data_IF_337434929299
#
_entry.id   IF_337434929299
#
_cell.length_a   1.000
_cell.length_b   1.000
_cell.length_c   1.000
_cell.angle_alpha   90.00
_cell.angle_beta   90.00
_cell.angle_gamma   90.00
#
_symmetry.space_group_name_H-M   'P 1'
#
loop_
_entity.id
_entity.type
_entity.pdbx_description
1 polymer ?
#
# COMPACT_ATOMS: atom_id res chain seq x y z
N UNK A 1 -14.19 -20.89 -37.87
CA UNK A 1 -12.80 -20.40 -37.34
C UNK A 1 -12.58 -18.94 -36.61
N UNK A 2 -12.46 -17.84 -37.55
CA UNK A 2 -12.19 -16.99 -37.32
C UNK A 2 -12.64 -15.83 -35.88
N UNK A 3 -14.22 -16.22 -35.39
CA UNK A 3 -14.81 -16.01 -34.33
C UNK A 3 -14.10 -16.31 -32.97
N UNK A 4 -13.94 -17.72 -32.94
CA UNK A 4 -13.03 -18.03 -32.01
C UNK A 4 -11.80 -17.67 -31.73
N UNK A 5 -10.58 -17.18 -32.18
CA UNK A 5 -9.76 -16.74 -32.16
C UNK A 5 -9.97 -15.35 -32.13
N UNK A 6 -10.57 -14.16 -32.22
CA UNK A 6 -11.00 -13.48 -32.05
C UNK A 6 -11.29 -13.19 -30.69
N UNK A 7 -12.30 -14.09 -30.01
CA UNK A 7 -13.04 -14.31 -28.75
C UNK A 7 -11.31 -14.49 -27.49
N UNK A 8 -10.77 -15.35 -28.11
CA UNK A 8 -9.71 -15.71 -26.85
C UNK A 8 -8.58 -14.34 -26.98
N UNK A 9 -8.30 -13.97 -28.00
CA UNK A 9 -7.35 -12.97 -28.34
C UNK A 9 -7.94 -11.55 -27.13
N UNK A 10 -9.39 -11.39 -27.05
CA UNK A 10 -9.76 -10.45 -26.26
C UNK A 10 -9.79 -10.96 -24.66
N UNK A 11 -10.12 -12.19 -24.78
CA UNK A 11 -10.09 -12.21 -23.19
C UNK A 11 -8.72 -12.74 -22.53
N UNK A 12 -7.49 -12.78 -23.18
CA UNK A 12 -6.50 -12.82 -22.93
C UNK A 12 -5.90 -11.28 -22.46
N UNK A 13 -6.48 -10.61 -23.24
CA UNK A 13 -5.73 -8.35 -23.32
C UNK A 13 -6.80 -8.65 -21.98
N UNK A 14 -8.26 -8.90 -22.21
CA UNK A 14 -8.54 -8.80 -20.36
C UNK A 14 -7.83 -9.17 -19.44
N UNK A 15 -7.50 -10.27 -19.31
CA UNK A 15 -6.71 -11.05 -18.06
C UNK A 15 -5.72 -10.12 -17.93
N UNK A 16 -4.35 -9.83 -19.31
CA UNK A 16 -3.28 -9.06 -19.04
C UNK A 16 -3.68 -8.14 -18.04
N UNK A 17 -4.94 -7.20 -18.95
CA UNK A 17 -5.24 -5.58 -18.36
C UNK A 17 -5.20 -5.62 -16.61
N UNK A 18 -5.67 -6.84 -15.96
CA UNK A 18 -6.30 -6.78 -15.09
C UNK A 18 -5.42 -7.59 -13.88
N UNK A 19 -4.37 -8.13 -14.63
CA UNK A 19 -3.00 -8.38 -13.89
C UNK A 19 -2.14 -7.55 -13.67
N UNK A 20 -2.06 -6.19 -14.80
CA UNK A 20 -1.31 -5.34 -14.89
C UNK A 20 -2.14 -4.63 -13.94
N UNK A 21 -3.39 -3.82 -13.50
CA UNK A 21 -3.90 -3.39 -12.85
C UNK A 21 -3.60 -3.36 -11.08
N UNK A 22 -3.61 -5.35 -11.19
CA UNK A 22 -3.06 -5.84 -9.77
C UNK A 22 -2.01 -5.80 -9.82
N UNK A 23 -1.18 -4.58 -9.90
CA UNK A 23 0.09 -4.44 -8.83
C UNK A 23 -0.41 -4.04 -7.45
N UNK A 24 0.21 -5.40 -6.76
CA UNK A 24 -0.36 -5.29 -5.33
C UNK A 24 0.52 -4.23 -5.29
N UNK A 25 -0.30 -2.76 -4.21
CA UNK A 25 0.68 -1.67 -4.33
C UNK A 25 1.71 -2.73 -3.04
N UNK A 26 2.55 -2.31 -3.25
CA UNK A 26 3.95 -2.25 -1.97
C UNK A 26 3.69 -1.26 -0.96
N UNK A 27 2.22 -1.23 -0.34
CA UNK A 27 1.95 -0.47 0.60
C UNK A 27 2.28 -1.43 1.54
N UNK A 28 2.84 -0.62 2.90
CA UNK A 28 2.88 -1.29 4.31
C UNK A 28 1.85 -2.45 4.62
N UNK A 29 2.39 -3.35 4.77
CA UNK A 29 1.16 -4.40 5.57
C UNK A 29 0.63 -3.72 6.75
N UNK A 30 -0.67 -3.89 7.25
CA UNK A 30 -1.12 -3.75 8.77
C UNK A 30 -0.11 -3.89 9.75
N UNK A 31 0.52 -5.12 9.46
CA UNK A 31 1.29 -5.41 10.69
C UNK A 31 2.23 -4.72 10.24
N UNK A 32 2.83 -3.96 9.62
CA UNK A 32 4.04 -3.15 9.38
C UNK A 32 3.41 -1.68 10.02
N UNK A 33 2.32 -1.48 9.52
CA UNK A 33 1.89 0.32 9.72
C UNK A 33 2.00 0.23 11.18
N UNK A 34 1.52 -0.83 11.95
CA UNK A 34 1.24 -0.69 13.14
C UNK A 34 2.43 -1.01 13.90
N UNK A 35 3.26 -1.54 13.59
CA UNK A 35 4.65 -1.89 14.43
C UNK A 35 5.67 -0.08 14.17
N UNK A 36 5.17 0.35 13.14
CA UNK A 36 5.76 1.88 12.82
C UNK A 36 5.20 3.01 13.86
N UNK A 37 4.11 2.46 13.87
CA UNK A 37 3.00 3.08 14.94
C UNK A 37 3.33 3.35 16.54
N UNK A 38 3.52 2.22 16.88
CA UNK A 38 4.00 1.41 18.00
C UNK A 38 4.20 2.18 19.26
N UNK A 39 5.67 3.40 18.37
CA UNK A 39 5.77 4.46 19.53
C UNK A 39 5.63 5.61 19.57
N UNK A 40 4.19 6.08 18.51
CA UNK A 40 3.39 6.53 19.27
C UNK A 40 2.55 6.75 20.07
N UNK A 41 2.17 5.17 20.65
CA UNK A 41 0.88 4.91 21.38
C UNK A 41 0.80 5.36 22.91
N UNK A 42 2.15 6.15 23.32
CA UNK A 42 2.35 6.69 24.56
C UNK A 42 1.73 8.14 24.27
N UNK A 43 1.78 8.44 23.11
CA UNK A 43 1.51 10.24 23.27
C UNK A 43 0.02 9.75 22.86
N UNK A 44 -0.55 9.20 21.62
CA UNK A 44 -1.85 8.49 21.56
C UNK A 44 -2.52 8.50 22.64
N UNK A 45 -2.23 7.85 23.95
CA UNK A 45 -2.80 7.47 24.77
C UNK A 45 -2.48 8.59 26.16
N UNK A 46 -2.20 9.64 25.74
CA UNK A 46 -1.68 11.15 26.52
C UNK A 46 -1.07 10.42 27.20
N UNK A 47 -0.38 9.67 27.75
CA UNK A 47 0.87 9.07 28.76
C UNK A 47 2.04 10.64 28.53
N UNK A 48 2.10 11.11 27.48
CA UNK A 48 3.16 12.34 27.02
C UNK A 48 2.50 13.63 25.86
N UNK A 49 2.93 14.48 26.92
CA UNK A 49 2.48 15.28 25.69
C UNK A 49 3.30 15.76 24.61
N UNK A 50 3.96 15.52 24.33
CA UNK A 50 5.05 15.08 22.87
C UNK A 50 5.19 13.93 22.12
N UNK A 51 5.31 13.74 21.15
CA UNK A 51 5.95 12.66 20.05
C UNK A 51 6.96 12.41 19.95
N UNK A 52 7.29 10.69 20.47
CA UNK A 52 8.79 10.40 20.42
C UNK A 52 9.37 10.85 18.95
N UNK A 53 10.69 10.88 18.83
CA UNK A 53 11.65 10.93 18.06
C UNK A 53 11.34 9.16 16.98
N UNK A 54 10.85 8.21 17.76
CA UNK A 54 10.75 6.99 16.53
C UNK A 54 9.15 6.94 16.34
N UNK A 55 8.43 7.28 16.82
CA UNK A 55 7.19 8.21 16.32
C UNK A 55 7.17 8.99 15.41
N UNK A 56 8.11 10.08 15.10
CA UNK A 56 7.46 10.62 13.86
C UNK A 56 8.76 10.07 12.67
N UNK A 57 9.67 9.87 13.28
CA UNK A 57 10.61 8.83 12.28
C UNK A 57 9.50 7.35 11.70
N UNK A 58 8.58 6.85 12.14
CA UNK A 58 7.94 6.07 11.87
C UNK A 58 7.00 6.34 11.04
N UNK A 59 6.41 7.40 11.15
CA UNK A 59 5.05 8.53 10.70
C UNK A 59 5.94 9.07 9.48
N UNK A 60 6.47 9.41 9.34
CA UNK A 60 7.37 9.87 7.90
C UNK A 60 8.06 8.33 6.81
N UNK A 61 8.23 7.51 7.44
CA UNK A 61 8.03 6.51 6.72
C UNK A 61 6.86 5.38 6.38
N UNK A 62 6.05 5.58 6.71
CA UNK A 62 4.53 5.39 6.58
C UNK A 62 4.02 6.57 5.09
N UNK A 63 4.33 8.03 5.68
CA UNK A 63 3.79 8.90 4.60
C UNK A 63 4.45 8.33 3.19
N UNK A 64 6.00 8.14 3.50
CA UNK A 64 7.06 7.71 2.14
C UNK A 64 6.46 6.77 1.59
N UNK A 65 5.87 5.66 2.18
CA UNK A 65 5.37 4.02 1.92
C UNK A 65 3.99 4.73 0.72
N UNK A 66 3.00 5.30 1.66
CA UNK A 66 2.17 5.61 1.00
C UNK A 66 2.03 6.00 0.07
N UNK A 67 2.93 7.35 -0.11
CA UNK A 67 3.09 8.32 -1.32
C UNK A 67 3.33 7.05 -2.85
N UNK A 68 3.94 6.21 -2.55
CA UNK A 68 4.29 5.22 -3.88
C UNK A 68 2.81 4.64 -4.44
N UNK A 69 2.10 4.48 -3.48
CA UNK A 69 0.50 3.53 -3.79
C UNK A 69 -0.21 4.60 -5.01
N UNK A 70 -0.28 6.03 -4.23
CA UNK A 70 -0.89 6.80 -4.85
C UNK A 70 -0.58 7.59 -6.05
N UNK A 71 0.62 7.21 -6.59
CA UNK A 71 0.99 7.50 -8.00
C UNK A 71 1.40 6.54 -8.94
N UNK A 72 0.03 6.09 -8.43
CA UNK A 72 -0.10 4.63 -9.75
C UNK A 72 -1.56 4.92 -10.19
#
# INVERSE_FOLDING_TARGET
>A
MKSVFVSFFTLLVVLVFTVAAKEASKGLTCDQEKSLVAPCLDFLTKKTDTPSTPCCQGLTKLIEGRKKSCIL
#
